data_IF_285960819285
#
_entry.id   IF_285960819285
#
_cell.length_a   1.000
_cell.length_b   1.000
_cell.length_c   1.000
_cell.angle_alpha   90.00
_cell.angle_beta   90.00
_cell.angle_gamma   90.00
#
_symmetry.space_group_name_H-M   'P 1'
#
loop_
_entity.id
_entity.type
_entity.pdbx_description
1 polymer ?
#
# COMPACT_ATOMS: atom_id res chain seq x y z
N UNK A 1 -42.76 -15.47 57.61
CA UNK A 1 -41.69 -14.80 57.84
C UNK A 1 -40.23 -15.48 56.80
N UNK A 2 -40.24 -14.07 56.04
CA UNK A 2 -38.77 -14.60 55.08
C UNK A 2 -39.14 -15.08 53.89
N UNK A 3 -38.84 -14.20 52.53
CA UNK A 3 -38.08 -15.17 51.23
C UNK A 3 -36.82 -14.32 51.22
N UNK A 4 -35.98 -14.89 51.24
CA UNK A 4 -34.17 -14.41 50.95
C UNK A 4 -34.25 -14.39 49.64
N UNK A 5 -34.39 -13.19 49.14
CA UNK A 5 -33.58 -12.81 47.90
C UNK A 5 -31.74 -13.08 47.40
N UNK A 6 -31.60 -14.15 46.55
CA UNK A 6 -30.20 -13.66 46.65
C UNK A 6 -30.43 -12.70 45.00
N UNK A 7 -29.21 -11.64 44.92
CA UNK A 7 -28.73 -10.69 44.54
C UNK A 7 -27.19 -11.64 43.70
N UNK A 8 -26.94 -12.05 42.63
CA UNK A 8 -26.43 -12.52 42.32
C UNK A 8 -25.60 -11.24 41.22
N UNK A 9 -24.23 -10.93 42.08
CA UNK A 9 -23.85 -9.69 40.77
C UNK A 9 -22.56 -10.71 39.96
N UNK A 10 -23.07 -10.43 38.68
CA UNK A 10 -22.46 -11.04 37.92
C UNK A 10 -21.08 -10.47 37.44
N UNK A 11 -19.84 -10.49 38.01
CA UNK A 11 -18.90 -9.33 37.27
C UNK A 11 -18.53 -9.84 36.09
N UNK A 12 -18.58 -8.92 35.25
CA UNK A 12 -18.32 -9.13 33.89
C UNK A 12 -16.66 -9.21 33.86
N UNK A 13 -15.88 -9.62 33.89
CA UNK A 13 -14.07 -9.94 33.44
C UNK A 13 -14.01 -8.73 32.15
N UNK A 14 -14.08 -7.73 32.43
CA UNK A 14 -13.48 -6.81 31.34
C UNK A 14 -12.55 -7.24 30.76
N UNK A 15 -12.16 -7.80 29.96
CA UNK A 15 -10.60 -8.26 29.41
C UNK A 15 -9.99 -6.65 28.89
N UNK A 16 -9.43 -6.24 29.64
CA UNK A 16 -8.93 -5.11 29.19
C UNK A 16 -7.81 -5.33 28.48
N UNK A 17 -7.83 -5.61 26.72
CA UNK A 17 -6.88 -5.28 26.05
C UNK A 17 -6.87 -3.96 25.86
N UNK A 18 -5.38 -3.98 25.92
CA UNK A 18 -4.87 -2.31 25.17
C UNK A 18 -5.42 -2.23 23.90
N UNK A 19 -6.50 -1.70 24.17
CA UNK A 19 -6.95 -0.83 22.71
C UNK A 19 -5.87 0.14 22.27
N UNK A 20 -5.80 0.09 21.14
CA UNK A 20 -5.22 1.13 20.33
C UNK A 20 -6.08 2.41 20.29
N UNK A 21 -5.27 3.33 20.75
CA UNK A 21 -6.02 5.01 20.69
C UNK A 21 -5.91 5.52 19.55
N UNK A 22 -5.32 5.46 18.63
CA UNK A 22 -4.82 5.81 17.31
C UNK A 22 -5.28 5.14 15.86
N UNK A 23 -5.62 5.79 15.01
CA UNK A 23 -6.25 4.94 13.89
C UNK A 23 -5.19 4.49 13.16
N UNK A 24 -5.14 3.45 12.54
CA UNK A 24 -4.11 2.39 11.72
C UNK A 24 -4.76 2.46 10.66
N UNK A 25 -3.14 2.62 9.63
CA UNK A 25 -3.82 2.61 8.19
C UNK A 25 -2.37 1.67 7.61
N UNK A 26 -3.58 0.81 6.75
CA UNK A 26 -3.02 -0.11 6.38
C UNK A 26 -2.95 -0.36 4.93
N UNK A 27 -2.73 -1.96 4.12
CA UNK A 27 -3.31 -2.38 2.97
C UNK A 27 -4.01 -3.45 2.82
N UNK A 28 -5.05 -3.53 2.59
CA UNK A 28 -6.08 -4.46 2.43
C UNK A 28 -6.08 -5.52 0.87
N UNK A 29 -5.04 -6.16 0.88
CA UNK A 29 -5.31 -7.08 -0.13
C UNK A 29 -6.67 -8.03 -0.09
N UNK A 30 -6.75 -8.53 -1.77
CA UNK A 30 -8.23 -9.19 -2.17
C UNK A 30 -7.85 -10.51 -1.24
N UNK A 31 -9.41 -11.51 -0.76
CA UNK A 31 -9.13 -12.32 -0.16
C UNK A 31 -10.06 -13.49 -1.05
N UNK A 32 -9.54 -14.25 -0.94
CA UNK A 32 -10.23 -15.63 -1.87
C UNK A 32 -11.19 -16.75 -1.08
N UNK A 33 -10.42 -16.65 0.55
CA UNK A 33 -10.88 -17.73 1.12
C UNK A 33 -9.86 -18.29 1.40
N UNK A 34 -9.46 -19.49 2.15
CA UNK A 34 -8.33 -19.95 2.82
C UNK A 34 -7.69 -21.04 1.71
N UNK A 35 -8.46 -21.66 0.54
CA UNK A 35 -7.95 -22.21 -0.34
C UNK A 35 -6.59 -21.09 -1.85
N UNK A 36 -6.96 -19.95 -2.03
CA UNK A 36 -6.69 -19.51 -2.71
C UNK A 36 -5.26 -18.36 -2.07
N UNK A 37 -4.05 -18.19 -2.28
CA UNK A 37 -3.54 -17.19 -1.82
C UNK A 37 -3.67 -16.17 -2.64
N UNK A 38 -3.77 -14.92 -2.04
CA UNK A 38 -3.60 -13.10 -2.86
C UNK A 38 -2.13 -13.43 -3.24
N UNK A 39 -1.74 -12.66 -4.92
CA UNK A 39 -0.13 -12.47 -5.28
C UNK A 39 0.27 -11.14 -4.19
N UNK A 40 1.38 -11.08 -3.45
CA UNK A 40 1.71 -10.25 -2.46
C UNK A 40 3.19 -9.72 -3.32
N UNK A 41 3.85 -8.81 -3.35
CA UNK A 41 5.38 -7.85 -3.93
C UNK A 41 6.03 -8.74 -3.27
N UNK A 42 6.62 -9.08 -3.75
CA UNK A 42 7.93 -10.32 -3.13
C UNK A 42 9.60 -9.58 -3.87
N UNK A 43 10.43 -10.35 -3.20
CA UNK A 43 11.50 -9.64 -3.91
C UNK A 43 12.21 -10.09 -5.24
N UNK A 44 11.76 -11.17 -5.91
CA UNK A 44 12.29 -11.35 -7.40
C UNK A 44 11.24 -11.00 -7.88
N UNK A 45 10.06 -10.48 -7.82
CA UNK A 45 9.02 -10.02 -8.66
C UNK A 45 8.05 -8.75 -7.68
N UNK A 46 8.70 -7.69 -7.56
CA UNK A 46 8.34 -7.08 -6.99
C UNK A 46 7.42 -5.93 -7.64
N UNK A 47 6.90 -6.25 -8.78
CA UNK A 47 5.92 -5.36 -9.53
C UNK A 47 4.48 -6.55 -9.46
N UNK A 48 4.59 -7.51 -9.30
CA UNK A 48 3.89 -8.57 -9.24
C UNK A 48 2.72 -8.61 -8.28
N UNK A 49 1.24 -7.68 -8.15
CA UNK A 49 0.66 -7.97 -7.17
C UNK A 49 -0.89 -8.16 -7.52
N UNK A 50 -1.48 -8.66 -6.60
CA UNK A 50 -3.30 -8.64 -7.39
C UNK A 50 -3.86 -7.71 -7.76
N UNK A 51 -4.29 -7.17 -8.04
CA UNK A 51 -5.74 -5.78 -8.07
C UNK A 51 -6.50 -5.78 -7.23
N UNK A 52 -7.10 -4.66 -6.80
CA UNK A 52 -8.03 -4.55 -5.77
C UNK A 52 -7.14 -4.50 -4.21
N UNK A 53 -5.40 -4.20 -4.09
CA UNK A 53 -5.09 -4.06 -2.86
C UNK A 53 -5.73 -2.57 -2.58
N UNK A 54 -6.62 -2.39 -1.65
CA UNK A 54 -6.95 -0.87 -0.92
C UNK A 54 -6.10 -0.50 0.26
N UNK A 55 -6.63 0.77 -0.26
CA UNK A 55 -5.31 1.60 1.28
C UNK A 55 -6.52 2.08 2.21
N UNK A 56 -6.78 1.36 3.40
CA UNK A 56 -7.70 1.23 4.38
C UNK A 56 -7.39 2.56 6.12
N UNK A 57 -8.18 2.93 6.33
CA UNK A 57 -7.80 3.50 7.99
C UNK A 57 -8.40 2.19 9.03
N UNK A 58 -8.48 2.10 9.72
CA UNK A 58 -9.23 1.17 10.96
C UNK A 58 -8.71 1.75 12.10
N UNK A 59 -10.04 2.68 12.66
CA UNK A 59 -10.09 3.00 13.79
C UNK A 59 -10.05 2.53 15.24
N UNK A 60 -9.91 2.73 16.21
CA UNK A 60 -9.80 2.21 17.36
C UNK A 60 -11.20 1.87 17.70
N UNK A 61 -11.97 1.62 17.31
CA UNK A 61 -13.90 1.28 17.68
C UNK A 61 -13.78 -0.11 16.75
N UNK A 62 -12.54 -0.12 15.97
CA UNK A 62 -12.78 -1.68 15.19
C UNK A 62 -13.52 -1.43 13.66
N UNK A 63 -14.49 0.17 13.02
CA UNK A 63 -14.65 0.12 12.19
C UNK A 63 -13.39 0.54 11.33
N UNK A 64 -13.70 0.48 9.70
CA UNK A 64 -12.92 0.69 8.45
C UNK A 64 -13.47 1.60 7.75
N UNK A 65 -12.39 2.45 7.45
CA UNK A 65 -12.89 3.43 6.23
C UNK A 65 -11.97 3.20 5.31
N UNK A 66 -12.37 2.89 3.75
CA UNK A 66 -11.61 2.67 2.18
C UNK A 66 -11.27 4.51 2.03
N UNK A 67 -9.94 4.41 2.37
CA UNK A 67 -9.27 5.75 1.58
C UNK A 67 -9.27 6.03 0.20
N UNK A 68 -8.52 4.81 -0.29
CA UNK A 68 -8.03 4.30 -1.60
C UNK A 68 -8.32 3.59 -2.10
N UNK A 69 -9.39 3.23 -3.03
CA UNK A 69 -9.72 1.79 -3.81
C UNK A 69 -8.51 1.77 -5.10
N UNK A 70 -8.09 0.21 -4.77
CA UNK A 70 -7.28 -0.25 -5.26
C UNK A 70 -8.18 -0.22 -6.85
N UNK A 71 -9.18 -1.06 -7.08
CA UNK A 71 -9.78 -0.95 -8.07
C UNK A 71 -9.29 -2.03 -8.93
N UNK A 72 -8.64 -1.65 -10.36
CA UNK A 72 -8.17 -2.59 -11.49
C UNK A 72 -6.51 -2.45 -11.31
N UNK A 73 -6.09 -1.29 -10.36
CA UNK A 73 -4.65 -1.39 -9.69
C UNK A 73 -4.72 -1.44 -8.45
N UNK A 74 -3.39 -1.71 -7.69
CA UNK A 74 -3.21 -1.83 -6.70
C UNK A 74 -2.10 -0.68 -5.28
N UNK A 75 -3.02 -0.74 -4.41
CA UNK A 75 -1.65 0.28 -3.62
C UNK A 75 -1.13 -0.32 -2.74
N UNK A 76 0.27 0.13 -2.53
CA UNK A 76 1.57 -0.64 -1.82
C UNK A 76 2.17 0.63 -0.85
N UNK A 77 3.36 -0.16 0.21
CA UNK A 77 3.76 0.61 0.55
C UNK A 77 3.34 2.07 1.19
N UNK A 78 2.63 1.95 1.96
CA UNK A 78 2.14 2.79 2.65
C UNK A 78 3.06 3.49 3.73
N UNK A 79 3.12 5.02 4.16
CA UNK A 79 4.10 5.31 5.07
C UNK A 79 3.36 6.97 5.50
N UNK A 80 3.26 7.24 6.84
CA UNK A 80 2.42 8.34 7.25
C UNK A 80 3.31 9.78 7.46
N UNK A 81 2.90 10.49 7.41
CA UNK A 81 3.42 11.93 7.66
C UNK A 81 3.84 11.92 8.92
N UNK A 82 4.54 12.56 9.54
CA UNK A 82 4.73 12.97 11.38
C UNK A 82 3.87 13.67 12.08
N UNK A 83 3.26 14.20 11.36
CA UNK A 83 1.89 15.19 11.62
C UNK A 83 0.50 14.18 11.48
N UNK A 84 0.56 13.15 10.82
CA UNK A 84 -0.58 12.24 10.89
C UNK A 84 -1.25 12.79 9.86
N UNK A 85 -1.37 14.00 8.51
CA UNK A 85 -2.37 14.28 8.21
C UNK A 85 -2.14 13.92 6.46
N UNK A 86 -1.04 13.36 6.14
CA UNK A 86 -0.70 13.12 4.99
C UNK A 86 -0.36 11.23 4.92
N UNK A 87 -0.87 10.55 4.07
CA UNK A 87 -0.32 9.64 3.75
C UNK A 87 0.47 9.36 2.10
N UNK A 88 1.69 8.20 2.36
CA UNK A 88 2.25 8.33 0.94
C UNK A 88 2.54 6.56 0.92
N UNK A 89 2.41 6.78 -0.61
CA UNK A 89 2.18 5.38 -0.67
C UNK A 89 2.68 4.63 -2.62
N UNK A 90 2.74 3.73 -2.74
CA UNK A 90 3.29 3.60 -4.22
C UNK A 90 1.71 3.05 -4.76
N UNK A 91 1.96 3.46 -5.89
CA UNK A 91 0.32 2.64 -6.38
C UNK A 91 0.70 2.23 -8.10
N UNK A 92 0.11 0.37 -8.47
CA UNK A 92 0.42 0.75 -9.85
C UNK A 92 -1.52 1.17 -10.48
N UNK A 93 -1.31 1.76 -11.19
CA UNK A 93 -3.03 1.99 -11.59
C UNK A 93 -3.84 1.09 -12.53
N UNK A 94 -2.94 -0.14 -13.04
CA UNK A 94 -3.73 -1.19 -13.50
C UNK A 94 -2.89 -2.51 -13.67
N UNK A 95 -3.41 -3.40 -12.97
CA UNK A 95 -2.49 -4.82 -12.93
C UNK A 95 -3.53 -5.83 -13.72
N UNK A 96 -4.48 -5.63 -14.52
CA UNK A 96 -5.45 -6.35 -15.60
C UNK A 96 -4.39 -7.36 -16.09
N UNK A 97 -4.23 -8.37 -16.40
CA UNK A 97 -3.47 -9.08 -17.46
C UNK A 97 -3.40 -8.67 -18.56
N UNK A 98 -4.48 -7.90 -19.27
CA UNK A 98 -4.26 -6.79 -20.77
C UNK A 98 -3.26 -5.70 -20.38
N UNK A 99 -3.13 -5.47 -19.59
CA UNK A 99 -1.86 -4.03 -19.53
C UNK A 99 -0.40 -4.44 -18.49
N UNK A 100 -0.63 -6.02 -18.69
CA UNK A 100 0.66 -6.56 -18.65
C UNK A 100 1.85 -6.33 -20.05
N UNK A 101 2.87 -6.03 -19.76
CA UNK A 101 4.11 -5.98 -20.60
C UNK A 101 4.60 -7.61 -20.47
N UNK A 102 4.29 -8.91 -21.11
CA UNK A 102 4.86 -9.83 -21.05
C UNK A 102 6.25 -9.79 -21.77
N UNK A 103 7.25 -8.94 -22.18
CA UNK A 103 8.89 -9.00 -22.54
C UNK A 103 9.24 -8.54 -21.52
N UNK A 104 8.77 -7.81 -20.41
CA UNK A 104 9.05 -7.17 -19.33
C UNK A 104 8.57 -7.56 -18.03
N UNK A 105 8.66 -9.65 -17.97
CA UNK A 105 8.22 -10.05 -16.73
C UNK A 105 6.89 -10.02 -16.24
N UNK A 106 6.12 -9.40 -17.24
CA UNK A 106 4.84 -9.19 -16.90
C UNK A 106 4.68 -8.00 -15.65
N UNK A 107 5.66 -6.73 -15.96
CA UNK A 107 5.23 -5.73 -15.24
C UNK A 107 4.40 -4.67 -15.87
N UNK A 108 3.52 -4.02 -15.35
CA UNK A 108 2.37 -3.01 -15.92
C UNK A 108 2.84 -1.87 -16.82
N UNK A 109 2.65 -1.86 -18.17
CA UNK A 109 2.78 -0.69 -19.20
C UNK A 109 2.70 0.34 -18.37
N UNK A 110 2.05 0.96 -17.31
CA UNK A 110 1.73 2.14 -16.58
C UNK A 110 2.77 2.26 -15.91
N UNK A 111 3.39 1.52 -15.51
CA UNK A 111 4.69 1.72 -14.06
C UNK A 111 3.97 1.47 -12.87
N UNK A 112 4.49 2.14 -11.87
CA UNK A 112 4.29 2.10 -10.71
C UNK A 112 4.72 4.00 -9.95
N UNK A 113 3.60 4.77 -9.45
CA UNK A 113 4.40 5.77 -9.11
C UNK A 113 3.72 6.03 -7.75
N UNK A 114 4.40 7.10 -6.90
CA UNK A 114 4.53 7.49 -5.32
C UNK A 114 3.21 8.61 -5.56
N UNK A 115 1.89 8.25 -4.81
CA UNK A 115 0.90 9.53 -4.52
C UNK A 115 0.99 9.88 -2.78
N UNK A 116 0.37 10.77 -2.78
CA UNK A 116 -0.02 11.29 -1.76
C UNK A 116 -1.68 11.34 -1.63
N UNK A 117 -2.06 11.47 -0.21
CA UNK A 117 -3.20 11.32 -0.06
C UNK A 117 -3.46 12.13 1.63
N UNK A 118 -4.31 13.39 1.23
CA UNK A 118 -4.41 14.53 2.34
C UNK A 118 -5.80 14.17 3.17
N UNK A 119 -5.62 13.08 4.53
CA UNK A 119 -6.50 12.43 5.08
C UNK A 119 -7.93 13.23 5.37
N UNK A 120 -7.69 14.72 5.96
CA UNK A 120 -8.64 16.05 6.06
C UNK A 120 -9.63 16.23 5.08
N UNK A 121 -9.17 16.29 3.75
CA UNK A 121 -10.02 16.65 2.51
C UNK A 121 -10.27 15.36 1.62
N UNK A 122 -9.85 14.30 1.90
CA UNK A 122 -9.55 12.58 1.16
C UNK A 122 -9.58 12.96 -0.03
N UNK A 123 -7.88 13.52 0.05
CA UNK A 123 -7.49 13.93 -1.55
C UNK A 123 -6.00 13.74 -1.89
N UNK A 124 -6.26 12.75 -3.42
CA UNK A 124 -5.21 12.14 -3.57
C UNK A 124 -4.79 12.90 -4.58
N UNK A 125 -3.40 13.11 -4.90
CA UNK A 125 -2.44 13.76 -5.45
C UNK A 125 -1.25 12.60 -5.98
N UNK A 126 -0.64 12.49 -7.17
CA UNK A 126 -0.03 11.98 -8.09
C UNK A 126 1.31 12.90 -7.86
N UNK A 127 2.70 11.69 -6.98
CA UNK A 127 3.95 13.19 -7.34
C UNK A 127 4.64 12.61 -8.57
N UNK A 128 4.99 11.27 -8.46
CA UNK A 128 6.18 10.99 -9.62
C UNK A 128 5.20 10.45 -11.08
N UNK A 129 5.47 10.52 -12.23
CA UNK A 129 5.67 10.38 -13.61
C UNK A 129 6.41 9.58 -14.64
N UNK A 130 7.41 8.34 -13.75
CA UNK A 130 7.74 7.82 -14.60
C UNK A 130 8.48 8.85 -15.68
N UNK A 131 9.21 9.97 -15.31
CA UNK A 131 10.15 10.96 -16.50
C UNK A 131 11.40 10.34 -16.05
N UNK A 132 11.72 10.04 -17.65
CA UNK A 132 13.67 10.24 -17.17
C UNK A 132 14.14 11.62 -16.34
N UNK A 133 15.12 10.90 -15.03
CA UNK A 133 15.92 12.05 -13.97
C UNK A 133 17.16 12.09 -14.93
N UNK A 134 17.85 12.61 -15.59
CA UNK A 134 19.21 13.30 -15.87
C UNK A 134 19.88 13.54 -14.77
N UNK A 135 21.26 12.50 -14.44
CA UNK A 135 21.90 12.31 -13.69
C UNK A 135 23.02 14.03 -13.52
N UNK A 136 22.84 14.57 -12.74
CA UNK A 136 23.31 16.18 -12.74
C UNK A 136 24.45 16.27 -12.29
N UNK A 137 25.59 15.40 -11.81
CA UNK A 137 26.81 15.12 -11.10
C UNK A 137 27.01 14.40 -10.34
N UNK A 138 26.57 13.41 -10.22
CA UNK A 138 26.64 12.17 -9.62
C UNK A 138 27.36 11.35 -9.92
N UNK A 139 27.86 11.11 -11.36
CA UNK A 139 28.33 10.13 -11.91
C UNK A 139 28.30 10.10 -13.78
N UNK A 140 29.27 9.57 -14.14
CA UNK A 140 29.06 9.64 -15.98
C UNK A 140 27.92 8.65 -16.33
N UNK A 141 26.63 8.59 -16.87
CA UNK A 141 25.68 8.35 -16.33
C UNK A 141 25.01 8.59 -18.38
N UNK A 142 24.39 7.64 -18.62
CA UNK A 142 23.33 7.81 -19.94
C UNK A 142 22.67 9.05 -20.74
N UNK A 143 23.22 9.23 -22.02
CA UNK A 143 22.19 11.03 -22.01
C UNK A 143 20.60 10.46 -22.37
N UNK A 144 20.25 9.78 -22.22
CA UNK A 144 19.14 8.95 -22.46
C UNK A 144 18.66 7.33 -21.77
N UNK A 145 17.03 7.81 -21.63
CA UNK A 145 16.68 5.96 -21.39
C UNK A 145 17.03 4.88 -21.88
N UNK A 146 17.24 4.97 -23.25
CA UNK A 146 17.59 3.75 -24.14
C UNK A 146 18.89 3.79 -24.32
N UNK A 147 20.02 4.90 -23.65
CA UNK A 147 21.30 4.70 -24.00
C UNK A 147 21.59 4.03 -23.27
N UNK A 148 22.62 3.27 -24.28
CA UNK A 148 23.44 1.92 -23.52
C UNK A 148 25.03 2.96 -23.01
N UNK A 149 25.04 3.98 -21.89
CA UNK A 149 25.71 5.00 -21.90
C UNK A 149 26.94 3.71 -20.90
N UNK A 150 28.31 3.72 -21.54
CA UNK A 150 29.31 2.84 -21.36
C UNK A 150 29.36 3.39 -20.02
N UNK A 151 28.67 2.95 -18.92
CA UNK A 151 29.32 2.19 -17.53
C UNK A 151 29.50 1.25 -17.44
N UNK A 152 31.47 1.08 -18.16
CA UNK A 152 31.70 -0.49 -17.77
C UNK A 152 32.88 0.09 -19.12
N UNK A 153 33.84 1.01 -19.61
CA UNK A 153 35.34 0.91 -20.37
C UNK A 153 36.08 1.03 -19.00
N UNK A 154 36.41 1.22 -17.98
CA UNK A 154 37.56 0.64 -17.22
C UNK A 154 37.32 -0.02 -16.82
N UNK A 155 38.23 -0.87 -17.11
CA UNK A 155 38.96 -2.27 -16.93
C UNK A 155 39.20 -2.33 -15.40
N UNK A 156 38.79 -3.74 -15.40
CA UNK A 156 38.83 -4.88 -14.04
C UNK A 156 38.80 -5.72 -14.76
#
# INVERSE_FOLDING_TARGET
MRYLSFLSLVLFSICLFAQVDYDIVYIRGPRYGDLTNTTWPEVFHPGSIEPGCDLMLLHPDGSEELLVAGGNGAVVDVAVSFDAKTLFYAKFPDMRTSELNYQRADLPFAGADIYKFDVASRTETRLTFQEWTPNTAAGNWADNPVGTGHAGDENY
#
